data_IF_562374918325
#
_entry.id   IF_562374918325
#
_cell.length_a   1.000
_cell.length_b   1.000
_cell.length_c   1.000
_cell.angle_alpha   90.00
_cell.angle_beta   90.00
_cell.angle_gamma   90.00
#
_symmetry.space_group_name_H-M   'P 1'
#
loop_
_entity.id
_entity.type
_entity.pdbx_description
1 polymer ?
#
# COMPACT_ATOMS: atom_id res chain seq x y z
N UNK A 1 16.07 -7.06 -46.90
CA UNK A 1 15.05 -5.72 -46.45
C UNK A 1 14.86 -6.20 -44.97
N UNK A 2 14.79 -4.99 -44.03
CA UNK A 2 14.40 -5.52 -42.73
C UNK A 2 13.27 -4.64 -42.64
N UNK A 3 12.67 -4.96 -41.98
CA UNK A 3 10.98 -4.91 -41.66
C UNK A 3 10.90 -5.18 -39.90
N UNK A 4 11.07 -3.84 -39.75
CA UNK A 4 10.65 -3.65 -37.89
C UNK A 4 9.36 -3.64 -38.33
N UNK A 5 9.33 -4.69 -37.36
CA UNK A 5 7.45 -4.58 -36.96
C UNK A 5 7.53 -4.57 -35.51
N UNK A 6 7.13 -3.53 -35.02
CA UNK A 6 7.12 -3.23 -33.53
C UNK A 6 6.38 -4.24 -32.39
N UNK A 7 7.46 -4.57 -31.58
CA UNK A 7 7.10 -5.18 -30.08
C UNK A 7 6.43 -3.49 -29.53
N UNK A 8 5.01 -3.72 -29.66
CA UNK A 8 4.25 -2.69 -29.11
C UNK A 8 5.04 -3.55 -27.34
N UNK A 9 5.46 -2.09 -26.95
CA UNK A 9 5.33 -2.28 -25.32
C UNK A 9 4.58 -3.37 -24.60
N UNK A 10 4.65 -4.75 -24.26
CA UNK A 10 3.93 -4.91 -23.64
C UNK A 10 3.85 -4.45 -22.19
N UNK A 11 2.46 -3.18 -21.88
CA UNK A 11 2.48 -2.94 -20.36
C UNK A 11 1.71 -3.80 -20.28
N UNK A 12 2.33 -4.72 -19.52
CA UNK A 12 2.44 -5.53 -18.42
C UNK A 12 2.09 -5.29 -17.31
N UNK A 13 0.76 -4.88 -17.34
CA UNK A 13 -0.27 -3.47 -15.84
C UNK A 13 0.29 -4.71 -15.43
N UNK A 14 1.44 -4.21 -14.40
CA UNK A 14 1.56 -4.63 -13.18
C UNK A 14 0.47 -3.80 -12.09
N UNK A 15 -0.77 -4.61 -12.02
CA UNK A 15 -1.56 -4.88 -11.38
C UNK A 15 -1.23 -5.49 -9.97
N UNK A 16 -0.16 -5.04 -9.58
CA UNK A 16 -0.15 -4.96 -7.76
C UNK A 16 -1.33 -5.51 -7.26
N UNK A 17 -1.09 -6.86 -6.56
CA UNK A 17 -2.43 -6.86 -6.43
C UNK A 17 -2.74 -5.66 -5.29
N UNK A 18 -4.44 -5.95 -4.74
CA UNK A 18 -4.47 -5.10 -4.14
C UNK A 18 -4.02 -5.09 -2.55
N UNK A 19 -3.57 -6.78 -1.91
CA UNK A 19 -2.33 -6.85 -1.29
C UNK A 19 -0.73 -6.69 -1.65
N UNK A 20 -0.44 -6.50 -2.25
CA UNK A 20 0.95 -5.60 -2.82
C UNK A 20 0.93 -4.43 -2.67
N UNK A 21 -0.10 -3.22 -3.27
CA UNK A 21 -0.18 -1.78 -2.32
C UNK A 21 -0.45 -2.08 -1.35
N UNK A 22 -1.20 -2.76 -0.53
CA UNK A 22 -1.39 -2.47 0.82
C UNK A 22 0.22 -2.96 1.88
N UNK A 23 1.06 -3.96 1.35
CA UNK A 23 2.06 -4.01 1.75
C UNK A 23 3.14 -3.24 1.49
N UNK A 24 3.40 -2.54 0.36
CA UNK A 24 3.62 -1.13 -0.31
C UNK A 24 3.44 -0.29 0.33
N UNK A 25 2.34 -0.05 0.82
CA UNK A 25 1.48 1.64 2.03
C UNK A 25 2.08 0.93 3.67
N UNK A 26 2.16 0.26 3.94
CA UNK A 26 2.54 -0.52 5.07
C UNK A 26 3.97 -0.40 5.75
N UNK A 27 4.40 -0.75 4.72
CA UNK A 27 5.54 -0.58 4.81
C UNK A 27 6.52 0.94 4.99
N UNK A 28 6.09 1.53 3.94
CA UNK A 28 5.85 3.13 3.78
C UNK A 28 5.18 3.73 5.21
N UNK A 29 4.54 3.41 5.22
CA UNK A 29 3.67 3.90 6.91
C UNK A 29 4.53 3.70 8.17
N UNK A 30 5.26 1.98 7.76
CA UNK A 30 6.33 1.94 9.18
C UNK A 30 7.52 2.64 9.38
N UNK A 31 7.89 3.22 8.40
CA UNK A 31 8.91 4.21 8.55
C UNK A 31 8.05 5.99 8.63
N UNK A 32 7.24 6.02 8.49
CA UNK A 32 6.70 7.63 8.81
C UNK A 32 6.25 6.66 10.19
N UNK A 33 5.84 6.40 10.79
CA UNK A 33 5.01 6.23 12.21
C UNK A 33 5.99 5.55 13.25
N UNK A 34 7.18 5.75 12.81
CA UNK A 34 8.08 4.89 13.58
C UNK A 34 8.26 5.95 14.76
N UNK A 35 7.67 5.19 16.16
CA UNK A 35 7.95 5.45 17.27
C UNK A 35 6.52 6.68 17.85
N UNK A 36 5.41 6.64 17.26
CA UNK A 36 4.07 7.68 17.11
C UNK A 36 3.38 6.44 18.41
N UNK A 37 2.58 7.12 19.21
CA UNK A 37 1.54 6.26 19.46
C UNK A 37 0.42 5.63 18.89
N UNK A 38 -0.16 4.30 19.02
CA UNK A 38 -0.75 3.53 18.82
C UNK A 38 -2.10 4.17 17.61
N UNK A 39 -2.53 5.96 18.33
CA UNK A 39 -3.84 6.13 17.98
C UNK A 39 -3.42 7.09 17.02
N UNK A 40 -1.79 7.19 16.92
CA UNK A 40 -1.62 8.53 15.85
C UNK A 40 -1.61 7.54 14.22
N UNK A 41 -0.85 5.89 14.82
CA UNK A 41 -0.29 4.89 13.91
C UNK A 41 -1.93 4.76 13.10
N UNK A 42 -3.09 4.47 14.34
CA UNK A 42 -4.57 4.19 13.52
C UNK A 42 -5.28 5.53 12.67
N UNK A 43 -4.84 6.35 13.08
CA UNK A 43 -5.21 7.96 12.16
C UNK A 43 -4.70 8.05 10.99
N UNK A 44 -3.00 7.82 11.32
CA UNK A 44 -2.56 7.97 10.15
C UNK A 44 -2.85 6.89 8.58
N UNK A 45 -2.87 5.49 9.16
CA UNK A 45 -3.30 4.57 8.71
C UNK A 45 -4.91 5.03 7.96
N UNK A 46 -5.79 5.03 8.79
CA UNK A 46 -7.07 5.43 8.11
C UNK A 46 -7.51 6.35 7.15
N UNK A 47 -6.38 7.29 7.58
CA UNK A 47 -6.42 8.54 6.15
C UNK A 47 -5.99 8.19 5.18
N UNK A 48 -4.56 7.41 5.28
CA UNK A 48 -3.90 6.84 4.08
C UNK A 48 -4.75 6.13 3.37
N UNK A 49 -5.63 4.69 3.73
CA UNK A 49 -6.47 3.87 3.18
C UNK A 49 -7.16 4.93 2.17
N UNK A 50 -7.98 5.86 3.06
CA UNK A 50 -8.88 6.85 2.30
C UNK A 50 -8.30 7.77 1.33
N UNK A 51 -7.37 8.02 1.19
CA UNK A 51 -6.50 8.80 0.00
C UNK A 51 -6.37 7.79 -1.24
N UNK A 52 -6.16 6.84 -0.64
CA UNK A 52 -6.22 5.87 -2.37
C UNK A 52 -7.40 5.30 -2.31
N UNK A 53 -8.07 5.49 -1.43
CA UNK A 53 -9.84 4.60 -1.79
C UNK A 53 -10.16 3.67 -1.58
N UNK A 54 -8.94 2.63 -0.67
CA UNK A 54 -8.94 1.33 -0.34
C UNK A 54 -9.76 1.50 1.06
N UNK A 55 -10.78 0.43 1.10
CA UNK A 55 -11.72 0.59 2.68
C UNK A 55 -10.96 -1.06 3.04
N UNK A 56 -10.39 -0.57 4.50
CA UNK A 56 -10.05 -2.23 5.19
C UNK A 56 -10.83 -2.24 5.78
N UNK A 57 -11.30 -3.41 6.92
CA UNK A 57 -12.53 -3.96 8.04
C UNK A 57 -11.12 -3.50 8.91
N UNK A 58 -12.20 -3.08 10.36
CA UNK A 58 -11.59 -2.87 11.67
C UNK A 58 -10.64 -3.63 11.73
N UNK A 59 -11.20 -5.15 12.00
CA UNK A 59 -9.83 -6.15 12.34
C UNK A 59 -8.43 -6.24 11.45
N UNK A 60 -8.71 -6.04 10.62
CA UNK A 60 -7.25 -5.72 9.57
C UNK A 60 -6.62 -4.81 10.02
N UNK A 61 -7.36 -3.34 10.13
CA UNK A 61 -7.11 -2.08 10.82
C UNK A 61 -6.11 -2.45 11.95
N UNK A 62 -6.57 -2.53 13.34
CA UNK A 62 -6.40 -3.32 14.36
C UNK A 62 -4.66 -3.99 13.88
N UNK A 63 -4.99 -5.08 13.45
CA UNK A 63 -3.34 -5.79 13.08
C UNK A 63 -2.48 -5.41 12.67
N UNK A 64 -3.02 -4.24 11.16
CA UNK A 64 -1.95 -3.56 10.79
C UNK A 64 -0.95 -2.41 11.85
N UNK A 65 -2.40 -2.10 12.53
CA UNK A 65 -1.68 -0.93 13.75
C UNK A 65 -0.59 -1.73 14.90
N UNK A 66 -1.24 -2.78 15.24
CA UNK A 66 -0.36 -3.38 16.47
C UNK A 66 0.79 -3.76 15.58
N UNK A 67 0.81 -4.13 14.35
CA UNK A 67 2.02 -4.43 13.86
C UNK A 67 3.06 -3.15 13.55
N UNK A 68 2.42 -1.87 13.42
CA UNK A 68 3.27 -0.47 13.26
C UNK A 68 3.41 0.16 14.38
N UNK A 69 2.93 -0.09 15.39
CA UNK A 69 3.35 0.18 16.54
C UNK A 69 3.91 -0.73 17.79
N UNK A 70 4.63 -2.23 17.26
CA UNK A 70 5.45 -2.86 17.61
C UNK A 70 7.24 -2.53 17.64
#
# INVERSE_FOLDING_TARGET
MAEDTQDEPVLDQNTASEQERLDGLVAQMHADVKGEDAATVEQALRHRLTDIGMTLDESEIARLVAELSA
#
